data_IF_137645587551
#
_entry.id   IF_137645587551
#
_cell.length_a   1.000
_cell.length_b   1.000
_cell.length_c   1.000
_cell.angle_alpha   90.00
_cell.angle_beta   90.00
_cell.angle_gamma   90.00
#
_symmetry.space_group_name_H-M   'P 1'
#
loop_
_entity.id
_entity.type
_entity.pdbx_description
1 polymer ?
#
# COMPACT_ATOMS: atom_id res chain seq x y z
N UNK A 1 23.31 19.31 -5.77
CA UNK A 1 21.93 20.51 -6.53
C UNK A 1 20.46 19.74 -5.48
N UNK A 2 20.19 20.02 -4.73
CA UNK A 2 19.22 19.56 -3.70
C UNK A 2 18.25 18.94 -4.96
N UNK A 3 18.29 17.72 -4.13
CA UNK A 3 17.66 16.49 -4.78
C UNK A 3 16.25 16.83 -4.01
N UNK A 4 15.03 17.33 -5.06
CA UNK A 4 13.89 17.14 -3.92
C UNK A 4 13.18 16.07 -3.72
N UNK A 5 12.97 15.62 -3.07
CA UNK A 5 11.96 14.84 -2.58
C UNK A 5 11.05 14.49 -3.26
N UNK A 6 11.70 13.04 -4.00
CA UNK A 6 10.25 12.64 -4.72
C UNK A 6 9.53 11.98 -3.93
N UNK A 7 8.29 12.64 -3.33
CA UNK A 7 6.80 12.03 -2.08
C UNK A 7 6.08 11.58 -3.91
N UNK A 8 5.94 10.23 -4.61
CA UNK A 8 5.29 9.75 -5.17
C UNK A 8 3.38 10.68 -4.04
N UNK A 9 2.18 11.02 -5.61
CA UNK A 9 0.84 11.49 -4.81
C UNK A 9 0.30 10.59 -4.20
N UNK A 10 0.34 8.96 -4.27
CA UNK A 10 -0.18 8.26 -4.13
C UNK A 10 -2.03 8.58 -3.92
N UNK A 11 -2.63 8.24 -3.23
CA UNK A 11 -4.27 8.48 -2.89
C UNK A 11 -4.39 10.00 -2.38
N UNK A 12 -2.84 10.64 -1.90
CA UNK A 12 -3.26 11.77 -1.22
C UNK A 12 -4.12 12.95 -1.87
N UNK A 13 -4.23 13.21 -2.93
CA UNK A 13 -5.49 13.96 -4.01
C UNK A 13 -6.52 13.74 -3.35
N UNK A 14 -7.09 12.38 -3.57
CA UNK A 14 -8.22 11.71 -3.47
C UNK A 14 -9.13 12.03 -1.65
N UNK A 15 -8.15 11.68 -1.05
CA UNK A 15 -8.15 11.94 0.79
C UNK A 15 -8.38 13.70 0.84
N UNK A 16 -7.30 14.50 0.06
CA UNK A 16 -7.65 15.76 0.45
C UNK A 16 -8.89 16.23 -0.55
N UNK A 17 -9.73 15.69 -1.49
CA UNK A 17 -10.77 16.32 -2.32
C UNK A 17 -12.13 15.78 -1.04
N UNK A 18 -11.71 14.87 -0.73
CA UNK A 18 -12.81 14.27 -0.13
C UNK A 18 -13.05 14.60 1.48
N UNK A 19 -11.73 15.23 2.07
CA UNK A 19 -11.53 15.91 3.37
C UNK A 19 -12.29 17.64 2.94
N UNK A 20 -12.11 18.34 2.13
CA UNK A 20 -12.71 19.31 1.40
C UNK A 20 -13.96 18.96 1.07
N UNK A 21 -14.59 18.34 0.70
CA UNK A 21 -15.74 18.03 0.32
C UNK A 21 -16.80 17.90 1.59
N UNK A 22 -15.95 17.28 2.53
CA UNK A 22 -17.25 16.59 3.76
C UNK A 22 -17.82 17.43 4.20
N UNK A 23 -17.64 18.84 4.91
CA UNK A 23 -17.99 19.53 5.69
C UNK A 23 -19.43 20.02 4.74
N UNK A 24 -19.48 19.90 3.00
CA UNK A 24 -20.15 20.30 2.56
C UNK A 24 -21.65 19.09 1.75
N UNK A 25 -21.64 17.60 2.46
CA UNK A 25 -21.75 16.74 2.29
C UNK A 25 -23.95 17.02 3.50
N UNK A 26 -23.74 17.90 4.44
CA UNK A 26 -24.90 18.33 4.46
C UNK A 26 -25.86 19.05 4.02
N UNK A 27 -25.24 20.06 3.27
CA UNK A 27 -26.17 20.83 2.14
C UNK A 27 -26.16 20.17 1.60
N UNK A 28 -25.79 19.42 0.82
CA UNK A 28 -26.34 18.22 -0.14
C UNK A 28 -27.09 16.99 -0.05
N UNK A 29 -27.54 17.39 0.88
CA UNK A 29 -28.43 15.95 1.12
C UNK A 29 -27.88 14.26 1.51
N UNK A 30 -26.70 14.55 1.17
CA UNK A 30 -25.59 13.32 1.40
C UNK A 30 -25.90 12.47 3.07
N UNK A 31 -26.21 11.48 2.94
CA UNK A 31 -26.47 10.62 3.94
C UNK A 31 -25.57 9.63 3.79
N UNK A 32 -24.39 9.59 5.30
CA UNK A 32 -23.43 8.40 5.53
C UNK A 32 -24.62 6.82 5.42
N UNK A 33 -24.28 5.83 4.09
CA UNK A 33 -24.88 4.91 4.11
C UNK A 33 -24.33 4.41 5.17
N UNK A 34 -25.46 3.77 6.23
CA UNK A 34 -24.57 2.45 7.21
C UNK A 34 -24.63 1.27 6.16
N UNK A 35 -23.04 0.94 6.03
CA UNK A 35 -22.46 -0.67 5.58
C UNK A 35 -22.61 -0.78 6.01
N UNK A 36 -23.84 -1.94 6.43
CA UNK A 36 -24.59 -2.95 7.40
C UNK A 36 -23.41 -3.34 8.28
N UNK A 37 -23.43 -3.21 9.71
CA UNK A 37 -23.35 -3.33 11.02
C UNK A 37 -23.04 -5.40 10.37
N UNK A 38 -22.02 -5.90 10.19
CA UNK A 38 -21.36 -7.06 9.99
C UNK A 38 -22.08 -7.67 11.93
N UNK A 39 -22.91 -7.68 12.01
CA UNK A 39 -22.98 -8.06 13.64
C UNK A 39 -22.53 -9.04 14.19
N UNK A 40 -21.53 -9.39 14.13
CA UNK A 40 -20.47 -10.18 14.84
C UNK A 40 -19.61 -9.12 15.74
N UNK A 41 -19.59 -9.24 16.76
CA UNK A 41 -18.54 -8.92 17.59
C UNK A 41 -17.28 -9.54 17.72
N UNK A 42 -17.61 -10.97 17.31
CA UNK A 42 -16.64 -11.32 16.79
C UNK A 42 -15.05 -11.48 15.95
N UNK A 43 -14.10 -11.00 16.23
CA UNK A 43 -13.03 -11.03 15.01
C UNK A 43 -12.83 -12.43 14.16
N UNK A 44 -12.73 -12.35 13.58
CA UNK A 44 -12.85 -13.72 12.32
C UNK A 44 -11.33 -13.23 11.28
N UNK A 45 -10.52 -13.77 11.96
CA UNK A 45 -8.75 -13.25 11.29
C UNK A 45 -9.14 -13.70 9.68
N UNK A 46 -9.67 -14.74 9.13
CA UNK A 46 -9.97 -15.21 7.84
C UNK A 46 -10.68 -14.04 7.30
N UNK A 47 -11.27 -14.00 7.34
CA UNK A 47 -12.65 -13.21 7.12
C UNK A 47 -12.16 -11.73 6.83
N UNK A 48 -11.93 -11.53 8.03
CA UNK A 48 -11.17 -9.37 8.13
C UNK A 48 -10.15 -9.46 7.02
N UNK A 49 -9.02 -10.65 6.77
CA UNK A 49 -7.70 -10.41 6.10
C UNK A 49 -8.32 -10.57 4.23
N UNK A 50 -9.44 -11.41 4.02
CA UNK A 50 -9.83 -11.37 2.54
C UNK A 50 -10.25 -10.35 2.41
N UNK A 51 -11.64 -9.36 3.66
CA UNK A 51 -12.01 -8.38 3.22
C UNK A 51 -11.31 -7.45 3.22
N UNK A 52 -10.37 -6.74 3.68
CA UNK A 52 -9.05 -5.83 3.72
C UNK A 52 -8.55 -6.17 2.07
N UNK A 53 -7.95 -7.38 1.62
CA UNK A 53 -7.65 -7.21 0.39
C UNK A 53 -9.05 -6.95 -0.62
N UNK A 54 -10.34 -7.29 -0.35
CA UNK A 54 -11.07 -6.45 -1.01
C UNK A 54 -11.75 -5.27 -1.04
N UNK A 55 -11.58 -4.60 0.21
CA UNK A 55 -11.87 -3.23 0.62
C UNK A 55 -10.34 -2.35 -0.47
N UNK A 56 -9.44 -3.19 -0.65
CA UNK A 56 -8.66 -1.99 -1.51
C UNK A 56 -9.03 -1.85 -2.75
N UNK A 57 -9.76 -2.34 -3.00
CA UNK A 57 -10.94 -2.46 -4.63
C UNK A 57 -12.34 -1.53 -3.99
N UNK A 58 -12.65 -0.92 -2.92
CA UNK A 58 -14.21 -0.83 -2.56
C UNK A 58 -14.86 -1.71 -2.52
N UNK A 59 -14.48 -3.37 -2.36
CA UNK A 59 -15.19 -3.85 -2.48
C UNK A 59 -15.41 -4.84 -1.64
N UNK A 60 -15.41 -4.65 0.31
CA UNK A 60 -15.42 -5.14 1.24
C UNK A 60 -16.13 -6.46 1.36
N UNK A 61 -15.58 -7.40 0.89
CA UNK A 61 -15.95 -8.93 0.52
C UNK A 61 -15.08 -9.94 0.86
N UNK A 62 -15.37 -10.76 1.49
CA UNK A 62 -14.03 -12.08 1.14
C UNK A 62 -14.17 -12.83 0.31
N UNK A 63 -15.10 -12.55 -0.69
CA UNK A 63 -14.99 -12.95 -2.50
C UNK A 63 -14.57 -12.69 -3.08
N UNK A 64 -14.80 -11.06 -3.13
CA UNK A 64 -13.82 -9.93 -3.87
C UNK A 64 -12.53 -9.56 -3.44
N UNK A 65 -11.78 -10.22 -2.16
CA UNK A 65 -10.80 -10.25 -1.60
C UNK A 65 -10.08 -11.32 -2.27
N UNK A 66 -10.94 -12.43 -1.89
CA UNK A 66 -10.00 -14.07 -2.66
C UNK A 66 -10.07 -13.54 -4.47
N UNK A 67 -10.77 -13.06 -4.91
CA UNK A 67 -10.86 -12.71 -6.39
C UNK A 67 -9.38 -12.07 -6.78
N UNK A 68 -9.38 -10.95 -5.77
CA UNK A 68 -8.38 -10.06 -5.78
C UNK A 68 -6.71 -10.67 -5.76
N UNK A 69 -7.12 -11.42 -4.82
CA UNK A 69 -5.39 -11.86 -4.07
C UNK A 69 -5.70 -13.70 -5.32
N UNK A 70 -6.19 -14.00 -5.77
CA UNK A 70 -5.59 -14.73 -6.83
C UNK A 70 -5.30 -13.85 -8.58
N UNK A 71 -6.28 -12.88 -8.76
CA UNK A 71 -5.46 -11.90 -9.77
C UNK A 71 -4.32 -11.60 -9.44
N UNK A 72 -3.48 -10.94 -8.09
CA UNK A 72 -2.64 -10.62 -7.81
C UNK A 72 -1.36 -11.67 -7.75
N UNK A 73 -1.53 -12.78 -7.84
CA UNK A 73 -1.22 -14.47 -7.54
C UNK A 73 -0.72 -14.82 -8.88
N UNK A 74 -1.48 -14.63 -9.52
CA UNK A 74 -1.15 -15.08 -11.67
C UNK A 74 -0.41 -13.63 -11.69
N UNK A 75 -0.05 -12.49 -11.05
CA UNK A 75 0.34 -11.36 -12.08
C UNK A 75 1.58 -11.68 -11.07
N UNK A 76 2.06 -11.54 -9.71
CA UNK A 76 3.40 -11.87 -8.75
C UNK A 76 2.39 -12.31 -8.01
N UNK A 77 3.41 -13.87 -7.36
CA UNK A 77 3.23 -14.27 -6.76
C UNK A 77 3.49 -13.95 -4.80
N UNK A 78 4.69 -12.93 -5.06
CA UNK A 78 5.50 -12.04 -3.70
C UNK A 78 5.29 -11.19 -3.07
N UNK A 79 3.98 -10.57 -5.15
CA UNK A 79 3.26 -10.06 -4.12
C UNK A 79 1.29 -9.92 -3.74
N UNK A 80 1.29 -10.92 -3.62
CA UNK A 80 -0.12 -11.68 -3.24
C UNK A 80 0.52 -11.96 -1.54
N UNK A 81 1.43 -12.41 -1.55
CA UNK A 81 1.99 -13.23 -0.19
C UNK A 81 2.05 -11.15 0.51
N UNK A 82 2.76 -10.94 0.42
CA UNK A 82 3.02 -9.45 0.86
C UNK A 82 1.89 -8.73 1.15
N UNK A 83 0.88 -8.60 0.40
CA UNK A 83 -0.56 -8.32 0.72
C UNK A 83 -1.51 -9.13 1.74
N UNK A 84 -1.09 -10.49 1.86
CA UNK A 84 -1.93 -11.47 2.14
C UNK A 84 -1.28 -11.21 3.72
N UNK A 85 -0.06 -11.07 4.10
CA UNK A 85 0.55 -10.66 5.05
C UNK A 85 0.47 -9.27 5.63
N UNK A 86 0.44 -8.18 4.95
CA UNK A 86 -0.66 -7.18 5.42
C UNK A 86 -1.78 -6.88 5.97
N UNK A 87 -2.50 -7.44 5.21
CA UNK A 87 -3.96 -7.91 5.61
C UNK A 87 -4.03 -8.30 7.04
N UNK A 88 -3.38 -9.87 7.06
CA UNK A 88 -3.35 -10.43 8.40
C UNK A 88 -2.75 -9.59 9.82
N UNK A 89 -1.84 -8.45 9.49
CA UNK A 89 -0.91 -7.98 10.28
C UNK A 89 -2.10 -6.72 10.94
N UNK A 90 -2.76 -6.19 9.84
CA UNK A 90 -3.68 -5.14 10.22
C UNK A 90 -4.66 -5.65 11.51
N UNK A 91 -5.39 -6.84 10.83
CA UNK A 91 -6.08 -7.46 11.79
C UNK A 91 -5.42 -7.56 12.77
N UNK A 92 -4.63 -8.23 13.28
CA UNK A 92 -3.92 -8.90 14.38
C UNK A 92 -3.86 -6.91 15.16
N UNK A 93 -3.67 -6.34 14.70
CA UNK A 93 -2.95 -5.01 15.35
C UNK A 93 -4.21 -4.04 15.75
N UNK A 94 -5.46 -4.20 14.74
CA UNK A 94 -6.88 -3.63 14.84
C UNK A 94 -7.39 -4.56 16.23
N UNK A 95 -7.40 -5.69 16.19
CA UNK A 95 -8.14 -6.43 17.28
C UNK A 95 -6.74 -6.01 18.63
N UNK A 96 -5.90 -5.82 18.69
CA UNK A 96 -5.24 -5.56 20.04
C UNK A 96 -5.11 -3.88 20.38
N UNK A 97 -5.83 -3.29 19.79
CA UNK A 97 -6.03 -1.39 19.81
C UNK A 97 -7.62 -1.69 20.39
N UNK A 98 -8.41 -2.82 20.33
CA UNK A 98 -9.70 -2.74 20.74
C UNK A 98 -10.27 -1.96 19.95
N UNK A 99 -10.08 -2.39 18.35
CA UNK A 99 -11.14 -1.93 17.38
C UNK A 99 -12.27 -2.82 17.26
N UNK A 100 -13.55 -2.17 16.77
CA UNK A 100 -14.65 -2.52 16.89
C UNK A 100 -14.66 -3.72 16.01
N UNK A 101 -14.83 -4.75 16.02
CA UNK A 101 -15.09 -6.49 15.37
C UNK A 101 -15.51 -6.66 13.80
N UNK A 102 -16.67 -5.64 14.11
CA UNK A 102 -17.65 -5.16 12.94
C UNK A 102 -16.64 -5.10 11.36
N UNK A 103 -15.71 -3.37 12.26
CA UNK A 103 -14.70 -2.81 11.44
C UNK A 103 -13.32 -3.34 11.01
N UNK A 104 -13.11 -4.78 11.64
CA UNK A 104 -12.21 -5.64 11.27
C UNK A 104 -12.80 -6.22 10.42
N UNK A 105 -13.81 -7.47 10.75
CA UNK A 105 -14.26 -7.73 9.43
C UNK A 105 -14.77 -7.39 8.45
N UNK A 106 -15.31 -6.38 8.73
CA UNK A 106 -15.21 -5.54 6.76
C UNK A 106 -14.18 -5.30 6.35
N UNK A 107 -12.84 -5.93 7.05
CA UNK A 107 -11.89 -4.86 6.00
C UNK A 107 -11.16 -3.57 6.26
N UNK A 108 -12.33 -2.78 6.80
CA UNK A 108 -12.05 -1.42 6.55
C UNK A 108 -10.66 -0.92 7.05
N UNK A 109 -10.28 -1.53 8.15
CA UNK A 109 -9.29 -0.98 8.65
C UNK A 109 -8.05 -1.32 7.77
N UNK A 110 -8.16 -2.81 7.50
CA UNK A 110 -7.15 -3.54 6.81
C UNK A 110 -6.17 -3.61 5.41
N UNK A 111 -7.56 -2.77 4.48
CA UNK A 111 -6.89 -2.35 3.57
C UNK A 111 -5.81 -1.14 3.11
N UNK A 112 -5.57 -0.09 4.59
CA UNK A 112 -4.29 0.68 4.24
C UNK A 112 -2.89 0.13 4.20
N UNK A 113 -3.18 -1.08 5.44
CA UNK A 113 -2.04 -2.42 5.27
C UNK A 113 -1.76 -3.06 4.66
N UNK A 114 -2.56 -3.57 3.18
CA UNK A 114 -2.52 -3.87 2.03
C UNK A 114 -1.57 -2.69 0.97
N UNK A 115 -2.03 -1.85 1.03
CA UNK A 115 -1.40 -0.85 0.19
C UNK A 115 -0.11 0.30 0.02
N UNK A 116 -0.11 -0.24 2.15
CA UNK A 116 1.22 0.41 2.86
C UNK A 116 2.25 -1.04 2.38
N UNK A 117 1.64 -2.22 2.64
CA UNK A 117 2.81 -3.45 2.28
C UNK A 117 3.48 -3.80 0.80
N UNK A 118 2.58 -3.21 -0.09
CA UNK A 118 3.03 -3.33 -1.19
C UNK A 118 3.67 -2.53 -1.69
N UNK A 119 3.12 -1.08 -1.41
CA UNK A 119 3.66 0.33 -2.00
C UNK A 119 5.31 0.04 -0.96
N UNK A 120 5.43 -0.30 0.11
CA UNK A 120 6.94 -0.32 0.67
C UNK A 120 7.85 -1.22 0.17
N UNK A 121 7.07 -2.14 -0.45
CA UNK A 121 7.78 -3.11 -0.72
C UNK A 121 8.15 -2.75 -2.68
N UNK A 122 7.43 -1.97 -3.45
CA UNK A 122 7.73 -1.64 -4.46
C UNK A 122 8.52 -0.25 -4.43
N UNK A 123 8.01 0.71 -3.58
CA UNK A 123 9.01 1.95 -3.88
C UNK A 123 10.14 2.28 -2.66
N UNK A 124 10.04 1.18 -2.03
CA UNK A 124 11.52 1.67 -1.00
C UNK A 124 11.91 0.38 -0.85
N UNK A 125 11.97 -1.00 -0.39
CA UNK A 125 12.55 -1.55 -0.15
C UNK A 125 11.78 -3.05 -0.20
N UNK A 126 13.01 -3.76 -0.97
CA UNK A 126 12.03 -5.21 -1.09
C UNK A 126 12.68 -6.01 0.54
N UNK A 127 12.30 -5.47 1.62
CA UNK A 127 12.50 -6.04 3.07
C UNK A 127 11.36 -6.20 3.64
N UNK A 128 11.24 -7.48 4.00
CA UNK A 128 10.24 -7.81 4.78
C UNK A 128 9.86 -7.38 6.03
N UNK A 129 11.27 -7.14 6.92
CA UNK A 129 10.89 -5.88 8.04
C UNK A 129 10.08 -4.96 7.94
N UNK A 130 10.63 -3.99 6.62
CA UNK A 130 9.85 -2.50 6.75
C UNK A 130 8.92 -3.19 6.14
N UNK A 131 8.31 -3.35 5.12
CA UNK A 131 6.63 -4.05 5.00
C UNK A 131 5.78 -4.38 6.22
N UNK A 132 6.60 -5.12 7.30
CA UNK A 132 5.96 -5.49 8.76
C UNK A 132 5.87 -4.19 8.97
N UNK A 133 6.72 -3.56 9.79
CA UNK A 133 7.00 -2.24 10.02
C UNK A 133 5.54 -1.37 9.07
N UNK A 134 5.31 -1.51 8.29
CA UNK A 134 4.35 -0.27 7.84
C UNK A 134 3.28 -0.66 7.84
N UNK A 135 2.86 -2.13 7.55
CA UNK A 135 1.25 -2.95 8.04
C UNK A 135 1.09 -2.11 8.97
N UNK A 136 1.69 -2.41 10.32
CA UNK A 136 1.55 -2.00 11.55
C UNK A 136 1.43 -0.33 11.78
N UNK A 137 2.42 0.46 11.30
CA UNK A 137 2.23 1.97 11.36
C UNK A 137 0.97 2.37 10.38
N UNK A 138 0.57 1.58 9.46
CA UNK A 138 -0.43 2.63 8.70
C UNK A 138 -1.55 2.08 9.49
N UNK A 139 -1.87 0.71 9.83
CA UNK A 139 -2.91 0.73 10.68
C UNK A 139 -2.78 1.05 11.88
N UNK A 140 -2.51 1.85 12.59
CA UNK A 140 -2.15 2.11 13.86
C UNK A 140 -2.30 3.94 13.38
N UNK A 141 -1.91 4.50 12.30
CA UNK A 141 -1.93 5.80 11.93
C UNK A 141 -3.72 6.05 11.31
N UNK A 142 -3.87 4.79 10.61
CA UNK A 142 -5.32 5.31 10.35
C UNK A 142 -6.63 4.86 11.78
N UNK A 143 -6.34 4.09 12.50
CA UNK A 143 -7.07 4.10 13.83
C UNK A 143 -6.99 5.14 14.54
N UNK A 144 -5.64 5.79 14.76
CA UNK A 144 -5.51 7.36 15.50
C UNK A 144 -6.21 8.23 14.93
N UNK A 145 -6.04 8.39 13.38
CA UNK A 145 -7.19 9.34 12.58
C UNK A 145 -8.53 9.22 12.82
N UNK A 146 -9.44 7.95 12.44
CA UNK A 146 -10.27 7.49 12.93
C UNK A 146 -11.26 7.79 13.91
N UNK A 147 -10.39 7.72 15.26
CA UNK A 147 -10.63 8.42 16.55
C UNK A 147 -11.02 9.55 16.79
N UNK A 148 -9.80 10.59 16.44
CA UNK A 148 -9.43 12.07 16.52
C UNK A 148 -10.21 12.36 15.49
N UNK A 149 -10.36 12.49 14.56
CA UNK A 149 -10.78 13.45 13.20
C UNK A 149 -12.42 13.47 12.79
N UNK A 150 -12.76 14.29 12.37
CA UNK A 150 -14.18 14.28 12.34
C UNK A 150 -14.98 13.39 11.06
N UNK A 151 -13.34 13.82 10.10
CA UNK A 151 -14.01 13.04 8.60
C UNK A 151 -13.27 11.39 8.32
N UNK A 152 -14.05 10.84 7.25
CA UNK A 152 -13.48 9.73 7.23
C UNK A 152 -12.06 9.22 7.18
N UNK A 153 -11.40 8.61 7.38
CA UNK A 153 -9.94 8.38 7.69
C UNK A 153 -9.15 7.67 6.11
N UNK A 154 -10.26 6.86 5.75
CA UNK A 154 -10.15 6.62 4.26
C UNK A 154 -8.77 6.43 4.00
N UNK A 155 -7.73 6.00 2.91
CA UNK A 155 -6.15 5.78 2.56
C UNK A 155 -5.32 6.37 3.42
N UNK A 156 -5.54 7.46 4.76
CA UNK A 156 -4.62 8.47 5.07
C UNK A 156 -3.45 7.65 6.04
N UNK A 157 -3.95 6.53 6.44
CA UNK A 157 -3.15 5.50 6.79
C UNK A 157 -1.94 5.06 6.33
N UNK A 158 -2.30 4.86 4.79
CA UNK A 158 -1.79 4.03 4.00
C UNK A 158 -0.48 5.01 3.41
N UNK A 159 -1.34 6.26 3.12
CA UNK A 159 -0.76 7.21 2.71
C UNK A 159 0.69 8.13 3.32
N UNK A 160 0.10 8.14 4.77
CA UNK A 160 1.21 9.17 5.67
C UNK A 160 2.11 8.09 6.05
N UNK A 161 2.21 6.46 6.13
CA UNK A 161 3.19 6.29 6.49
C UNK A 161 4.30 5.71 5.38
N UNK A 162 4.28 5.89 4.36
CA UNK A 162 4.85 5.47 3.07
C UNK A 162 5.37 7.15 2.79
N UNK A 163 4.98 8.20 2.92
CA UNK A 163 5.47 9.49 2.77
C UNK A 163 6.27 9.26 4.47
N UNK A 164 6.49 8.80 5.75
CA UNK A 164 7.15 8.69 6.37
C UNK A 164 8.17 8.11 6.42
N UNK A 165 7.68 6.75 5.83
CA UNK A 165 9.27 5.47 5.54
C UNK A 165 10.09 6.83 4.26
N UNK A 166 9.65 6.86 3.47
CA UNK A 166 10.16 7.59 2.52
C UNK A 166 11.11 8.88 3.13
N UNK A 167 10.20 9.76 3.73
CA UNK A 167 10.97 10.68 4.67
C UNK A 167 11.97 10.64 5.45
N UNK A 168 11.96 9.02 6.00
CA UNK A 168 12.80 9.14 7.65
C UNK A 168 14.05 8.37 5.84
N UNK A 169 14.02 7.72 5.27
CA UNK A 169 14.62 7.47 4.27
C UNK A 169 15.94 8.10 3.54
N UNK A 170 14.82 9.45 3.21
CA UNK A 170 15.57 10.72 2.43
C UNK A 170 16.49 11.25 3.81
N UNK A 171 16.21 11.25 4.83
CA UNK A 171 16.41 11.76 6.33
C UNK A 171 18.34 11.34 6.29
N UNK A 172 17.88 10.15 6.46
CA UNK A 172 18.86 9.31 6.83
C UNK A 172 19.98 9.01 5.69
N UNK A 173 19.93 9.31 4.53
CA UNK A 173 20.33 9.82 3.31
C UNK A 173 21.15 10.91 3.19
N UNK A 174 20.52 11.79 3.86
CA UNK A 174 21.29 12.80 3.90
C UNK A 174 22.20 13.31 5.16
N UNK A 175 21.68 12.67 5.91
CA UNK A 175 22.84 12.75 7.13
C UNK A 175 23.71 11.61 7.60
N UNK A 176 23.83 10.43 6.42
CA UNK A 176 24.67 9.40 6.67
C UNK A 176 25.27 8.95 5.55
N UNK A 177 25.56 10.12 4.87
CA UNK A 177 25.77 9.90 3.06
C UNK A 177 26.64 8.50 2.33
N UNK A 178 27.58 8.00 3.17
CA UNK A 178 27.94 6.94 3.63
C UNK A 178 27.05 4.94 2.95
N UNK A 179 25.79 5.77 3.89
CA UNK A 179 25.31 4.24 3.53
C UNK A 179 24.33 4.32 3.13
N UNK A 180 24.49 5.23 1.69
CA UNK A 180 23.83 4.58 0.43
C UNK A 180 24.06 3.25 0.22
N UNK A 181 23.02 2.24 0.25
CA UNK A 181 23.36 1.10 -0.58
C UNK A 181 24.17 0.87 -2.32
N UNK A 182 25.26 0.75 -2.16
CA UNK A 182 26.28 0.81 -3.73
C UNK A 182 24.61 0.18 -4.37
N UNK A 183 24.68 0.88 -5.80
CA UNK A 183 23.67 0.73 -6.71
C UNK A 183 23.85 -1.20 -7.07
N UNK A 184 23.16 -2.28 -7.17
CA UNK A 184 23.11 -3.05 -7.15
C UNK A 184 23.78 -3.36 -8.74
N UNK A 185 25.63 -3.95 -8.67
CA UNK A 185 26.40 -3.66 -10.24
C UNK A 185 25.31 -5.25 -10.38
N UNK A 186 24.35 -4.47 -11.21
CA UNK A 186 23.79 -5.55 -12.67
C UNK A 186 24.82 -6.11 -13.03
N UNK A 187 25.20 -7.53 -13.14
CA UNK A 187 26.58 -8.33 -13.64
C UNK A 187 26.31 -8.41 -15.05
N UNK A 188 27.20 -7.67 -15.43
CA UNK A 188 27.67 -7.70 -17.13
C UNK A 188 26.97 -8.94 -17.83
N UNK A 189 27.31 -9.79 -17.14
CA UNK A 189 27.15 -11.18 -17.76
C UNK A 189 25.73 -11.52 -18.25
N UNK A 190 24.97 -11.01 -17.62
CA UNK A 190 23.60 -11.16 -17.56
C UNK A 190 22.90 -10.19 -18.92
N UNK A 191 23.90 -9.31 -19.73
CA UNK A 191 23.69 -8.47 -20.79
C UNK A 191 23.52 -9.63 -22.08
N UNK A 192 24.87 -10.04 -21.92
CA UNK A 192 24.89 -11.46 -23.15
C UNK A 192 23.77 -12.20 -23.90
N UNK A 193 23.34 -12.82 -22.66
CA UNK A 193 22.43 -13.57 -23.00
C UNK A 193 20.71 -13.75 -23.52
N UNK A 194 20.61 -12.17 -23.61
CA UNK A 194 19.27 -11.73 -23.59
C UNK A 194 19.19 -11.27 -25.45
N UNK A 195 20.43 -11.67 -26.21
CA UNK A 195 20.00 -11.15 -27.44
C UNK A 195 19.96 -9.76 -27.60
N UNK A 196 19.91 -8.93 -26.72
CA UNK A 196 19.19 -7.70 -26.78
C UNK A 196 20.79 -6.71 -26.63
N UNK A 197 21.09 -6.22 -28.32
CA UNK A 197 21.87 -5.54 -28.13
C UNK A 197 21.45 -3.98 -27.57
N UNK A 198 21.68 -3.56 -26.51
CA UNK A 198 21.65 -1.83 -25.92
C UNK A 198 22.62 -1.00 -26.01
N UNK A 199 22.25 -0.10 -27.55
CA UNK A 199 23.18 1.11 -27.58
C UNK A 199 23.06 1.84 -26.82
N UNK A 200 24.11 2.84 -26.16
CA UNK A 200 24.01 3.68 -25.75
C UNK A 200 24.69 5.08 -26.66
N UNK A 201 23.47 5.83 -26.56
CA UNK A 201 23.53 7.06 -27.31
C UNK A 201 22.64 8.01 -26.63
N UNK A 202 23.94 9.14 -25.93
CA UNK A 202 23.17 10.48 -25.41
C UNK A 202 22.47 9.87 -24.09
N UNK A 203 23.24 9.33 -23.19
CA UNK A 203 22.89 8.75 -21.78
C UNK A 203 20.83 8.45 -21.81
N UNK A 204 20.54 8.35 -22.86
CA UNK A 204 19.21 7.09 -22.68
C UNK A 204 19.44 5.90 -23.26
N UNK A 205 18.52 4.97 -22.72
CA UNK A 205 18.85 3.71 -23.18
C UNK A 205 18.01 3.09 -24.13
N UNK A 206 17.93 2.94 -25.02
CA UNK A 206 17.16 2.52 -26.15
C UNK A 206 17.67 1.28 -26.68
N UNK A 207 16.35 0.40 -26.11
CA UNK A 207 16.18 -1.33 -26.61
C UNK A 207 15.72 -1.17 -28.20
N UNK A 208 16.75 -1.58 -28.87
CA UNK A 208 16.08 -1.93 -30.46
C UNK A 208 16.29 -3.23 -30.28
N UNK A 209 15.29 -3.85 -30.89
CA UNK A 209 14.91 -4.90 -31.31
C UNK A 209 14.68 -5.91 -29.68
N UNK A 210 13.59 -5.31 -29.40
CA UNK A 210 12.54 -6.68 -28.73
C UNK A 210 11.82 -8.06 -29.71
N UNK A 211 11.97 -8.99 -29.47
CA UNK A 211 11.63 -10.15 -30.07
C UNK A 211 9.96 -10.33 -29.43
N UNK A 212 9.19 -9.85 -30.82
CA UNK A 212 7.84 -9.94 -30.26
C UNK A 212 7.27 -11.60 -29.63
N UNK A 213 6.88 -11.19 -28.07
CA UNK A 213 7.08 -12.67 -27.30
C UNK A 213 5.35 -12.98 -27.72
N UNK A 214 4.78 -11.92 -28.98
CA UNK A 214 3.48 -13.12 -29.20
C UNK A 214 3.23 -13.31 -30.71
N UNK A 215 3.59 -14.31 -31.15
CA UNK A 215 3.15 -15.48 -32.29
C UNK A 215 2.64 -16.55 -31.37
#
# INVERSE_FOLDING_TARGET
MAKWLPIPFLAAPFIATFWVLWPVKSSVGLTAINLGAFGDSHVRFILATLSALGSALFAASAISGLIFLLGILIANWRHAVIAAIGALIAALVAAHVNAPGDMINSGFIGFNAVLASIATYELVAADLRLVLLAAMASTWIFSLISRNWPSPALASGFVLCVWGIMLLGWLNSRFNPGTTPSEPEVPVVAREDLGCRLRAEEGQLVVKDWPPLWR
#
